data_IF_842724271048
#
_entry.id   IF_842724271048
#
_cell.length_a   1.000
_cell.length_b   1.000
_cell.length_c   1.000
_cell.angle_alpha   90.00
_cell.angle_beta   90.00
_cell.angle_gamma   90.00
#
_symmetry.space_group_name_H-M   'P 1'
#
loop_
_entity.id
_entity.type
_entity.pdbx_description
1 polymer ?
#
# COMPACT_ATOMS: atom_id res chain seq x y z
N UNK A 1 -3.47 -24.88 -7.99
CA UNK A 1 -2.95 -23.49 -8.79
C UNK A 1 -3.47 -22.93 -9.43
N UNK A 2 -4.98 -22.68 -8.69
CA UNK A 2 -5.55 -21.23 -8.72
C UNK A 2 -5.18 -20.51 -7.76
N UNK A 3 -5.02 -20.97 -5.94
CA UNK A 3 -4.38 -20.30 -4.83
C UNK A 3 -3.03 -19.71 -5.35
N UNK A 4 -2.37 -20.63 -5.82
CA UNK A 4 -1.28 -19.94 -6.37
C UNK A 4 -0.76 -18.80 -6.86
N UNK A 5 -1.41 -18.82 -7.61
CA UNK A 5 -2.15 -17.69 -8.67
C UNK A 5 -2.39 -16.37 -7.88
N UNK A 6 -3.39 -16.20 -7.15
CA UNK A 6 -4.09 -15.47 -6.33
C UNK A 6 -3.03 -14.93 -5.16
N UNK A 7 -2.40 -16.04 -4.56
CA UNK A 7 -0.58 -15.08 -4.12
C UNK A 7 0.05 -14.29 -4.64
N UNK A 8 0.16 -14.79 -6.09
CA UNK A 8 1.38 -13.77 -6.92
C UNK A 8 0.63 -12.75 -7.63
N UNK A 9 -0.77 -12.71 -7.52
CA UNK A 9 -1.11 -11.13 -7.88
C UNK A 9 -1.18 -10.21 -6.88
N UNK A 10 -1.53 -11.16 -5.34
CA UNK A 10 -1.60 -10.10 -3.85
C UNK A 10 -0.02 -9.61 -3.73
N UNK A 11 0.92 -10.43 -4.24
CA UNK A 11 1.95 -10.32 -3.91
C UNK A 11 2.58 -9.38 -4.87
N UNK A 12 2.29 -9.08 -6.45
CA UNK A 12 2.60 -8.09 -7.17
C UNK A 12 1.77 -6.96 -6.80
N UNK A 13 0.81 -7.44 -6.51
CA UNK A 13 0.10 -5.81 -6.17
C UNK A 13 0.56 -4.91 -5.03
N UNK A 14 1.22 -5.90 -4.03
CA UNK A 14 1.86 -5.57 -2.69
C UNK A 14 2.95 -4.72 -2.96
N UNK A 15 4.01 -5.15 -3.95
CA UNK A 15 5.33 -4.63 -4.75
C UNK A 15 4.75 -3.47 -5.32
N UNK A 16 3.82 -3.03 -6.44
CA UNK A 16 3.19 -1.82 -7.11
C UNK A 16 3.06 -1.14 -6.34
N UNK A 17 2.00 -1.34 -5.38
CA UNK A 17 2.14 -0.07 -4.13
C UNK A 17 3.18 0.42 -3.88
N UNK A 18 4.06 -0.62 -3.29
CA UNK A 18 5.38 0.31 -2.67
C UNK A 18 5.81 0.99 -3.73
N UNK A 19 6.33 0.71 -4.75
CA UNK A 19 6.83 1.43 -6.12
C UNK A 19 6.13 2.71 -6.10
N UNK A 20 5.00 2.87 -5.94
CA UNK A 20 3.90 4.02 -6.11
C UNK A 20 4.16 4.57 -4.92
N UNK A 21 4.67 4.28 -4.10
CA UNK A 21 4.62 5.22 -2.55
C UNK A 21 6.19 6.06 -2.42
N UNK A 22 6.75 5.08 -2.68
CA UNK A 22 8.22 5.72 -3.03
C UNK A 22 8.48 6.73 -4.15
N UNK A 23 7.71 6.34 -5.39
CA UNK A 23 7.80 7.34 -6.38
C UNK A 23 7.35 8.58 -5.98
N UNK A 24 6.18 8.35 -5.43
CA UNK A 24 5.32 9.86 -4.88
C UNK A 24 5.74 10.49 -3.47
N UNK A 25 6.51 9.61 -2.37
CA UNK A 25 7.69 10.20 -2.02
C UNK A 25 9.07 10.83 -2.53
N UNK A 26 8.94 10.26 -4.03
CA UNK A 26 10.71 10.77 -4.16
C UNK A 26 10.02 12.25 -4.73
N UNK A 27 9.04 12.74 -5.49
CA UNK A 27 8.69 13.89 -6.66
C UNK A 27 7.94 14.65 -5.01
N UNK A 28 7.62 14.31 -4.42
CA UNK A 28 6.44 14.95 -3.19
C UNK A 28 7.42 16.71 -2.27
N UNK A 29 9.07 16.41 -2.44
CA UNK A 29 9.74 16.92 -2.10
C UNK A 29 9.75 18.70 -3.35
N UNK A 30 9.91 17.95 -4.26
CA UNK A 30 10.05 19.09 -5.49
C UNK A 30 8.76 19.35 -6.00
N UNK A 31 7.83 19.24 -5.63
CA UNK A 31 6.28 19.41 -5.92
C UNK A 31 6.12 20.79 -5.10
N UNK A 32 6.11 20.12 -3.67
CA UNK A 32 6.04 20.62 -2.64
C UNK A 32 6.45 21.86 -2.24
N UNK A 33 8.07 21.93 -2.08
CA UNK A 33 8.60 22.83 -1.74
C UNK A 33 8.40 23.01 -0.04
N UNK A 34 8.54 23.98 0.13
CA UNK A 34 8.58 24.55 1.92
C UNK A 34 7.05 23.55 2.86
N UNK A 35 5.88 22.55 1.86
CA UNK A 35 5.25 22.54 2.03
C UNK A 35 5.53 20.76 2.37
N UNK A 36 6.81 20.71 1.79
CA UNK A 36 6.90 19.21 1.81
C UNK A 36 6.44 18.05 2.81
N UNK A 37 6.98 19.53 4.66
CA UNK A 37 6.63 18.08 5.67
C UNK A 37 5.16 17.93 5.31
N UNK A 38 4.24 18.66 4.82
CA UNK A 38 2.98 18.65 4.92
C UNK A 38 2.15 17.29 3.86
N UNK A 39 3.00 17.27 2.58
CA UNK A 39 2.94 16.70 1.62
C UNK A 39 3.48 14.89 2.10
N UNK A 40 4.23 15.04 2.58
CA UNK A 40 4.88 14.11 3.45
C UNK A 40 4.36 13.42 4.18
N UNK A 41 4.11 13.85 5.23
CA UNK A 41 2.58 13.50 6.35
C UNK A 41 1.39 12.83 5.82
N UNK A 42 1.02 14.15 4.62
CA UNK A 42 0.20 13.35 3.68
C UNK A 42 -0.57 11.91 3.07
N UNK A 43 1.02 11.90 2.61
CA UNK A 43 1.49 10.37 1.77
C UNK A 43 1.31 9.18 2.67
N UNK A 44 2.09 9.77 3.84
CA UNK A 44 2.42 8.81 4.97
C UNK A 44 0.83 8.03 5.61
N UNK A 45 -0.24 9.21 5.90
CA UNK A 45 -1.34 9.11 6.42
C UNK A 45 -2.06 7.96 5.07
N UNK A 46 -2.11 8.34 3.68
CA UNK A 46 -2.59 7.82 2.40
C UNK A 46 -2.57 6.60 2.58
N UNK A 47 -1.02 5.85 2.92
CA UNK A 47 -0.12 4.73 2.80
C UNK A 47 -1.15 4.01 3.79
N UNK A 48 -0.94 4.49 4.99
CA UNK A 48 -1.48 3.83 6.27
C UNK A 48 -2.44 3.41 5.93
N UNK A 49 -3.36 4.32 5.72
CA UNK A 49 -5.05 3.66 5.62
C UNK A 49 -5.10 2.97 4.37
N UNK A 50 -4.08 2.40 3.12
CA UNK A 50 -4.59 1.95 2.24
C UNK A 50 -3.58 0.35 2.60
N UNK A 51 -2.63 0.50 3.68
CA UNK A 51 -2.82 -0.82 4.30
C UNK A 51 -3.69 -1.16 4.94
N UNK A 52 -4.04 -0.27 5.67
CA UNK A 52 -5.33 -0.55 6.86
C UNK A 52 -6.75 -1.03 6.28
N UNK A 53 -6.84 -0.97 5.16
CA UNK A 53 -7.88 -1.22 4.04
C UNK A 53 -7.62 -2.49 3.62
N UNK A 54 -6.65 -2.73 2.91
CA UNK A 54 -5.49 -3.88 2.46
C UNK A 54 -6.02 -4.83 3.09
N UNK A 55 -5.14 -4.71 4.57
CA UNK A 55 -5.32 -5.68 5.17
C UNK A 55 -6.63 -5.69 6.01
N UNK A 56 -7.67 -5.28 6.80
CA UNK A 56 -8.97 -5.40 6.92
C UNK A 56 -9.88 -6.15 5.81
N UNK A 57 -9.69 -6.06 4.47
CA UNK A 57 -10.03 -6.90 3.35
C UNK A 57 -9.80 -8.15 3.35
N UNK A 58 -8.12 -8.79 3.70
CA UNK A 58 -7.40 -9.89 3.72
C UNK A 58 -7.72 -10.91 5.18
N UNK A 59 -8.73 -9.79 6.02
CA UNK A 59 -8.65 -10.48 7.44
C UNK A 59 -9.50 -11.43 7.37
N UNK A 60 -10.43 -11.52 6.61
CA UNK A 60 -11.94 -12.49 6.72
C UNK A 60 -10.80 -13.74 5.60
N UNK A 61 -10.50 -13.47 4.43
CA UNK A 61 -9.61 -14.49 3.76
C UNK A 61 -8.69 -15.68 4.87
N UNK A 62 -8.16 -14.63 5.72
CA UNK A 62 -6.93 -15.49 6.84
C UNK A 62 -7.91 -16.19 7.77
N UNK A 63 -8.69 -15.71 8.46
CA UNK A 63 -9.56 -16.41 8.92
C UNK A 63 -10.33 -17.87 9.01
N UNK A 64 -11.00 -18.23 7.10
CA UNK A 64 -11.46 -19.06 7.06
C UNK A 64 -10.12 -20.30 6.64
N UNK A 65 -8.87 -19.57 6.50
CA UNK A 65 -8.05 -20.61 6.43
C UNK A 65 -7.56 -21.22 8.19
N UNK A 66 -8.10 -20.53 8.88
CA UNK A 66 -7.18 -21.42 9.90
C UNK A 66 -8.62 -22.52 10.78
N UNK A 67 -9.58 -22.29 10.71
CA UNK A 67 -10.63 -22.85 11.23
C UNK A 67 -10.94 -23.56 10.60
#
# INVERSE_FOLDING_TARGET
MASLKINLIEFGVSIAFLAAFIALFAIAGDIAGEWSNFAYLGILLAFTIAICLFGWKLAPYLYDHFS
#
